data_IF_986568937365
#
_entry.id   IF_986568937365
#
_cell.length_a   1.000
_cell.length_b   1.000
_cell.length_c   1.000
_cell.angle_alpha   90.00
_cell.angle_beta   90.00
_cell.angle_gamma   90.00
#
_symmetry.space_group_name_H-M   'P 1'
#
loop_
_entity.id
_entity.type
_entity.pdbx_description
1 polymer ?
#
# COMPACT_ATOMS: atom_id res chain seq x y z
N UNK A 1 29.22 -15.53 -9.07
CA UNK A 1 29.12 -14.54 -7.74
C UNK A 1 27.82 -14.61 -6.95
N UNK A 2 28.15 -13.94 -5.90
CA UNK A 2 27.00 -13.77 -4.75
C UNK A 2 25.71 -13.17 -5.81
N UNK A 3 24.53 -14.00 -5.43
CA UNK A 3 23.57 -13.16 -5.45
C UNK A 3 23.27 -11.81 -5.14
N UNK A 4 23.53 -11.80 -4.30
CA UNK A 4 23.49 -10.23 -3.82
C UNK A 4 24.30 -9.08 -4.49
N UNK A 5 25.45 -9.64 -4.92
CA UNK A 5 26.54 -8.59 -5.70
C UNK A 5 25.89 -8.43 -6.79
N UNK A 6 25.55 -9.28 -7.81
CA UNK A 6 24.90 -9.46 -8.94
C UNK A 6 23.88 -8.54 -9.29
N UNK A 7 22.72 -8.37 -7.86
CA UNK A 7 21.87 -7.75 -8.12
C UNK A 7 21.84 -6.04 -8.00
N UNK A 8 23.22 -5.95 -6.87
CA UNK A 8 23.66 -4.62 -6.60
C UNK A 8 24.21 -4.37 -8.28
N UNK A 9 25.37 -5.08 -8.21
CA UNK A 9 25.50 -4.37 -9.59
C UNK A 9 24.34 -4.70 -10.64
N UNK A 10 23.65 -5.23 -10.90
CA UNK A 10 22.44 -4.82 -11.96
C UNK A 10 21.47 -3.42 -11.49
N UNK A 11 21.02 -3.62 -10.38
CA UNK A 11 20.81 -2.26 -10.13
C UNK A 11 21.47 -0.93 -10.26
N UNK A 12 22.64 -0.82 -10.21
CA UNK A 12 23.37 -0.07 -10.19
C UNK A 12 23.82 0.13 -12.16
N UNK A 13 23.67 -0.53 -12.40
CA UNK A 13 23.89 -0.58 -13.61
C UNK A 13 22.14 0.17 -14.64
N UNK A 14 21.12 -0.46 -14.20
CA UNK A 14 20.25 -0.05 -14.71
C UNK A 14 20.47 1.72 -14.38
N UNK A 15 20.21 1.47 -12.88
CA UNK A 15 20.26 3.15 -12.20
C UNK A 15 20.94 4.18 -12.90
N UNK A 16 22.06 4.38 -13.43
CA UNK A 16 23.27 4.52 -14.56
C UNK A 16 22.33 5.10 -15.95
N UNK A 17 22.07 3.80 -16.48
CA UNK A 17 21.04 3.94 -17.71
C UNK A 17 19.70 5.02 -17.39
N UNK A 18 19.28 4.38 -16.48
CA UNK A 18 17.83 5.50 -16.15
C UNK A 18 18.15 6.47 -16.22
N UNK A 19 19.02 7.41 -15.16
CA UNK A 19 19.61 8.21 -14.80
C UNK A 19 20.49 9.05 -16.76
N UNK A 20 21.22 8.29 -17.17
CA UNK A 20 21.11 8.66 -18.56
C UNK A 20 20.04 8.94 -19.93
N UNK A 21 19.17 8.55 -20.18
CA UNK A 21 17.43 8.73 -19.97
C UNK A 21 17.32 9.87 -19.94
N UNK A 22 17.01 10.33 -18.95
CA UNK A 22 17.20 11.21 -18.06
C UNK A 22 17.59 12.91 -18.33
N UNK A 23 18.47 12.38 -17.91
CA UNK A 23 19.83 13.62 -18.25
C UNK A 23 19.71 13.98 -19.98
N UNK A 24 19.32 12.81 -21.14
CA UNK A 24 19.28 13.20 -22.50
C UNK A 24 18.05 13.59 -22.60
N UNK A 25 16.84 13.24 -22.01
CA UNK A 25 15.63 14.10 -22.46
C UNK A 25 15.71 15.57 -21.49
N UNK A 26 16.24 16.16 -21.06
CA UNK A 26 16.72 17.00 -20.45
C UNK A 26 16.83 18.40 -21.54
N UNK A 27 17.65 17.72 -22.81
CA UNK A 27 17.96 18.52 -23.89
C UNK A 27 16.79 18.56 -24.84
N UNK A 28 16.81 20.23 -25.39
CA UNK A 28 15.62 19.86 -26.78
C UNK A 28 16.06 18.49 -27.86
N UNK A 29 17.78 19.26 -28.07
CA UNK A 29 18.39 17.68 -28.66
C UNK A 29 17.97 16.39 -28.83
N UNK A 30 18.23 15.99 -27.27
CA UNK A 30 17.73 14.99 -27.10
C UNK A 30 16.60 14.24 -27.34
N UNK A 31 15.48 15.28 -26.95
CA UNK A 31 13.83 15.20 -27.30
C UNK A 31 13.74 14.80 -28.45
N UNK A 32 14.29 15.56 -29.20
CA UNK A 32 13.96 15.59 -30.92
C UNK A 32 14.80 14.06 -31.43
N UNK A 33 15.59 13.86 -31.06
CA UNK A 33 16.17 12.66 -31.25
C UNK A 33 15.49 11.59 -30.85
N UNK A 34 15.12 11.27 -29.57
CA UNK A 34 14.04 10.45 -29.02
C UNK A 34 12.46 10.14 -29.73
N UNK A 35 11.90 11.64 -30.47
CA UNK A 35 11.10 11.79 -30.65
C UNK A 35 10.91 11.11 -32.47
N UNK A 36 12.63 11.28 -32.74
CA UNK A 36 12.53 10.86 -34.15
C UNK A 36 12.86 9.37 -34.75
N UNK A 37 13.44 8.74 -33.95
CA UNK A 37 13.38 7.09 -34.27
C UNK A 37 12.83 6.18 -33.76
N UNK A 38 11.98 4.97 -34.33
CA UNK A 38 11.04 4.55 -33.85
C UNK A 38 11.28 3.19 -32.88
N UNK A 39 12.35 3.23 -32.82
CA UNK A 39 12.96 2.17 -31.70
C UNK A 39 12.74 3.14 -30.25
N UNK A 40 13.10 3.90 -30.23
CA UNK A 40 12.99 4.66 -28.86
C UNK A 40 11.31 5.65 -29.25
N UNK A 41 10.45 4.82 -29.30
CA UNK A 41 9.14 5.34 -29.28
C UNK A 41 8.48 4.59 -28.01
N UNK A 42 8.05 5.53 -27.50
CA UNK A 42 7.49 4.88 -26.14
C UNK A 42 6.74 3.18 -26.23
N UNK A 43 6.16 2.77 -27.48
CA UNK A 43 5.18 1.34 -27.81
C UNK A 43 6.70 0.60 -27.74
N UNK A 44 7.79 1.12 -28.74
CA UNK A 44 8.43 0.26 -28.85
C UNK A 44 9.51 -0.27 -27.87
N UNK A 45 9.54 0.61 -27.07
CA UNK A 45 10.84 0.30 -25.40
C UNK A 45 9.95 -0.73 -24.40
N UNK A 46 8.43 -0.54 -24.39
CA UNK A 46 7.42 -1.51 -23.99
C UNK A 46 8.12 -3.11 -24.92
N UNK A 47 7.55 -3.12 -25.62
CA UNK A 47 7.94 -4.21 -26.46
C UNK A 47 9.41 -4.80 -26.69
N UNK A 48 10.85 -4.10 -26.71
CA UNK A 48 11.84 -4.37 -25.91
C UNK A 48 12.35 -4.84 -24.83
N UNK A 49 11.17 -3.86 -24.20
CA UNK A 49 10.85 -4.39 -22.62
C UNK A 49 10.49 -6.14 -21.88
N UNK A 50 9.79 -6.01 -22.84
CA UNK A 50 9.42 -7.75 -22.76
C UNK A 50 10.01 -8.79 -23.60
N UNK A 51 10.64 -8.38 -24.31
CA UNK A 51 11.96 -9.38 -25.06
C UNK A 51 13.12 -9.34 -24.09
N UNK A 52 13.63 -8.48 -23.69
CA UNK A 52 14.80 -8.85 -22.87
C UNK A 52 14.09 -9.23 -21.56
N UNK A 53 13.15 -9.11 -20.87
CA UNK A 53 12.67 -9.57 -19.47
C UNK A 53 12.23 -10.85 -19.96
N UNK A 54 12.04 -11.41 -21.04
CA UNK A 54 11.81 -13.05 -21.33
C UNK A 54 13.32 -13.73 -21.50
N UNK A 55 14.11 -13.02 -22.33
CA UNK A 55 15.58 -13.17 -22.40
C UNK A 55 16.49 -13.70 -20.86
N UNK A 56 15.68 -12.49 -20.25
CA UNK A 56 16.39 -12.54 -18.75
C UNK A 56 15.88 -14.22 -18.22
N UNK A 57 14.68 -13.94 -18.39
CA UNK A 57 13.69 -15.34 -17.83
C UNK A 57 14.17 -16.77 -18.30
N UNK A 58 14.56 -16.83 -19.68
CA UNK A 58 14.75 -17.96 -20.19
C UNK A 58 16.56 -18.21 -19.94
N UNK A 59 17.35 -17.89 -19.27
CA UNK A 59 18.73 -17.40 -19.15
C UNK A 59 18.92 -17.59 -17.93
N UNK A 60 17.95 -17.35 -16.99
CA UNK A 60 18.15 -17.41 -15.38
C UNK A 60 17.81 -18.89 -14.81
N UNK A 61 16.44 -19.62 -15.66
CA UNK A 61 15.44 -20.72 -15.31
C UNK A 61 16.10 -21.96 -16.17
N UNK A 62 16.66 -21.55 -17.55
CA UNK A 62 16.73 -22.84 -18.26
C UNK A 62 18.43 -23.18 -19.00
N UNK A 63 19.16 -21.69 -18.84
CA UNK A 63 20.38 -21.57 -19.12
C UNK A 63 21.23 -21.85 -17.98
N UNK A 64 20.79 -21.57 -16.54
CA UNK A 64 21.55 -20.82 -15.48
C UNK A 64 22.60 -20.32 -15.53
N UNK A 65 22.20 -19.19 -16.04
CA UNK A 65 23.13 -17.93 -16.48
C UNK A 65 22.42 -16.94 -15.18
N UNK A 66 22.75 -17.36 -14.44
CA UNK A 66 21.16 -16.44 -13.32
C UNK A 66 22.13 -14.92 -13.11
N UNK A 67 23.27 -14.46 -13.21
CA UNK A 67 23.78 -13.10 -12.92
C UNK A 67 23.42 -12.50 -14.05
N UNK A 68 23.70 -12.71 -15.58
CA UNK A 68 22.79 -12.01 -16.18
C UNK A 68 21.66 -12.39 -16.94
N UNK A 69 20.94 -12.74 -16.13
CA UNK A 69 19.42 -13.25 -16.04
C UNK A 69 18.91 -11.87 -15.27
N UNK A 70 19.65 -11.72 -14.29
CA UNK A 70 19.01 -10.94 -12.43
C UNK A 70 19.80 -9.68 -13.58
N UNK A 71 20.89 -9.63 -14.06
CA UNK A 71 20.79 -7.85 -15.23
C UNK A 71 20.07 -7.66 -16.11
N UNK A 72 19.51 -8.56 -17.39
CA UNK A 72 18.26 -8.51 -18.39
C UNK A 72 17.54 -7.93 -17.51
N UNK A 73 16.70 -8.85 -16.63
CA UNK A 73 15.33 -8.73 -15.88
C UNK A 73 15.39 -7.28 -14.84
N UNK A 74 16.54 -6.92 -14.44
CA UNK A 74 16.85 -5.37 -13.81
C UNK A 74 16.53 -4.44 -14.97
N UNK A 75 17.07 -4.20 -16.50
CA UNK A 75 17.01 -3.51 -17.27
C UNK A 75 15.55 -3.66 -17.73
N UNK A 76 14.82 -5.00 -17.98
CA UNK A 76 13.46 -4.80 -18.20
C UNK A 76 12.83 -4.06 -17.13
N UNK A 77 13.14 -4.06 -15.88
CA UNK A 77 12.39 -3.41 -15.00
C UNK A 77 12.19 -2.23 -14.88
N UNK A 78 13.68 -1.39 -14.98
CA UNK A 78 14.20 -0.13 -15.70
C UNK A 78 13.33 0.56 -17.12
N UNK A 79 13.50 0.06 -17.99
CA UNK A 79 12.61 0.40 -19.36
C UNK A 79 11.19 0.51 -19.43
N UNK A 80 10.57 0.14 -17.64
CA UNK A 80 8.92 0.40 -17.45
C UNK A 80 9.22 1.88 -16.89
N UNK A 81 9.85 2.15 -16.71
CA UNK A 81 10.01 3.89 -15.65
C UNK A 81 10.65 5.05 -17.14
N UNK A 82 11.38 4.49 -18.11
CA UNK A 82 11.94 4.87 -19.31
C UNK A 82 10.84 5.20 -20.31
N UNK A 83 9.34 4.11 -20.64
CA UNK A 83 8.61 4.28 -21.69
C UNK A 83 7.75 5.45 -21.25
N UNK A 84 7.23 5.49 -19.81
CA UNK A 84 6.58 6.39 -19.66
C UNK A 84 7.23 7.82 -19.65
N UNK A 85 9.01 8.14 -19.52
CA UNK A 85 9.32 9.28 -19.18
C UNK A 85 9.55 9.84 -20.83
N UNK A 86 9.80 9.00 -21.59
CA UNK A 86 9.81 9.03 -23.33
C UNK A 86 8.19 9.87 -23.52
N UNK A 87 7.51 8.84 -23.63
CA UNK A 87 6.06 9.47 -23.85
C UNK A 87 5.53 11.30 -23.33
N UNK A 88 6.27 11.22 -21.78
CA UNK A 88 5.52 12.40 -21.22
C UNK A 88 6.19 13.52 -21.98
N UNK A 89 7.75 13.45 -21.99
CA UNK A 89 8.65 14.66 -22.71
C UNK A 89 8.69 14.64 -24.05
N UNK A 90 8.42 13.34 -24.91
CA UNK A 90 8.65 13.82 -26.35
C UNK A 90 7.01 13.85 -26.76
N UNK A 91 6.06 13.99 -25.74
CA UNK A 91 4.59 13.99 -25.72
C UNK A 91 3.76 12.83 -27.35
N UNK A 92 4.36 11.78 -27.16
CA UNK A 92 4.38 10.93 -27.62
C UNK A 92 2.92 9.74 -26.97
N UNK A 93 1.88 10.46 -26.16
CA UNK A 93 1.36 9.27 -25.64
C UNK A 93 0.29 8.97 -26.25
N UNK A 94 0.05 7.64 -26.25
CA UNK A 94 -0.83 7.22 -27.67
C UNK A 94 -2.12 6.47 -26.97
N UNK A 95 -3.30 6.47 -27.38
CA UNK A 95 -4.28 5.80 -27.14
C UNK A 95 -4.10 3.25 -26.77
N UNK A 96 -2.98 3.27 -27.70
CA UNK A 96 -2.45 2.08 -28.12
C UNK A 96 -1.38 1.68 -26.91
N UNK A 97 -1.04 2.62 -26.47
CA UNK A 97 0.32 2.74 -25.72
C UNK A 97 -0.47 2.38 -24.27
N UNK A 98 -1.44 3.45 -23.71
CA UNK A 98 -2.42 3.12 -22.50
C UNK A 98 -2.78 1.49 -22.64
N UNK A 99 -2.91 0.88 -23.24
CA UNK A 99 -3.44 -0.71 -23.27
C UNK A 99 -2.40 -1.59 -23.14
N UNK A 100 -1.38 -1.36 -24.27
CA UNK A 100 -0.02 -2.13 -24.07
C UNK A 100 0.61 -1.96 -23.27
N UNK A 101 1.05 -1.07 -22.64
CA UNK A 101 1.75 -0.65 -21.24
C UNK A 101 1.62 -1.83 -20.15
N UNK A 102 0.13 -1.91 -19.93
CA UNK A 102 -0.23 -3.14 -18.69
C UNK A 102 -0.23 -4.42 -19.25
N UNK A 103 -0.20 -4.52 -20.65
CA UNK A 103 0.06 -6.35 -21.10
C UNK A 103 1.21 -6.50 -21.27
N UNK A 104 2.64 -5.13 -21.70
CA UNK A 104 3.83 -5.44 -21.56
C UNK A 104 3.88 -6.08 -20.06
N UNK A 105 3.28 -5.31 -18.91
CA UNK A 105 4.09 -5.96 -17.67
C UNK A 105 3.72 -7.09 -17.49
N UNK A 106 2.67 -7.10 -18.09
CA UNK A 106 2.16 -9.32 -17.56
C UNK A 106 3.18 -9.82 -17.68
N UNK A 107 3.39 -9.80 -19.34
CA UNK A 107 4.16 -10.66 -20.10
C UNK A 107 6.09 -10.41 -19.21
N UNK A 108 6.43 -9.29 -18.77
CA UNK A 108 7.36 -9.20 -18.17
C UNK A 108 7.60 -10.38 -16.74
N UNK A 109 6.74 -10.06 -16.02
CA UNK A 109 6.75 -10.66 -14.29
C UNK A 109 5.95 -11.87 -14.55
N UNK A 110 5.10 -12.40 -15.07
CA UNK A 110 4.45 -13.30 -15.07
C UNK A 110 5.33 -14.74 -15.28
N UNK A 111 6.24 -14.30 -16.26
CA UNK A 111 6.98 -15.92 -16.42
C UNK A 111 8.02 -16.03 -15.24
N UNK A 112 8.92 -15.14 -14.73
CA UNK A 112 9.36 -15.61 -13.53
C UNK A 112 8.93 -16.18 -12.50
N UNK A 113 7.77 -15.55 -11.98
CA UNK A 113 6.57 -15.79 -10.92
C UNK A 113 6.31 -17.24 -11.11
N UNK A 114 5.81 -17.84 -12.42
CA UNK A 114 5.30 -19.19 -12.89
C UNK A 114 6.52 -20.54 -12.47
N UNK A 115 8.06 -19.87 -12.68
CA UNK A 115 8.93 -20.75 -13.09
C UNK A 115 9.33 -20.92 -11.10
N UNK A 116 9.29 -19.97 -10.25
CA UNK A 116 9.37 -20.13 -9.02
C UNK A 116 8.36 -20.68 -8.51
N UNK A 117 7.19 -20.51 -8.99
CA UNK A 117 5.83 -21.63 -8.11
C UNK A 117 6.86 -23.15 -8.85
N UNK A 118 7.30 -23.31 -9.99
CA UNK A 118 7.26 -24.32 -10.68
C UNK A 118 8.30 -25.46 -9.52
N UNK A 119 9.15 -24.33 -9.24
CA UNK A 119 10.48 -24.78 -8.40
C UNK A 119 10.31 -24.87 -6.69
N UNK A 120 9.05 -24.71 -6.35
CA UNK A 120 8.07 -24.91 -5.14
C UNK A 120 8.93 -23.67 -4.43
N UNK A 121 9.26 -22.44 -4.76
CA UNK A 121 9.51 -21.47 -3.84
C UNK A 121 7.93 -20.42 -3.36
N UNK A 122 7.16 -20.60 -4.47
CA UNK A 122 5.56 -20.15 -4.70
C UNK A 122 4.52 -21.33 -4.79
N UNK A 123 3.30 -20.91 -3.96
CA UNK A 123 2.34 -21.69 -3.73
C UNK A 123 1.98 -21.45 -5.67
N UNK A 124 1.92 -22.56 -5.97
CA UNK A 124 1.48 -23.03 -7.26
C UNK A 124 0.30 -22.48 -7.31
N UNK A 125 -0.97 -22.80 -6.70
CA UNK A 125 -2.35 -23.12 -6.50
C UNK A 125 -2.82 -21.06 -7.10
N UNK A 126 -1.73 -20.50 -5.65
CA UNK A 126 -1.80 -19.02 -5.80
C UNK A 126 -1.20 -18.49 -7.01
N UNK A 127 -0.03 -18.69 -7.49
CA UNK A 127 0.69 -18.15 -8.88
C UNK A 127 -0.80 -18.66 -10.45
N UNK A 128 -1.27 -19.51 -10.22
CA UNK A 128 -2.36 -19.68 -11.37
C UNK A 128 -3.56 -18.71 -10.64
N UNK A 129 -4.27 -18.79 -9.48
CA UNK A 129 -4.83 -17.49 -9.38
C UNK A 129 -4.59 -16.44 -9.63
N UNK A 130 -3.67 -15.88 -9.08
CA UNK A 130 -2.95 -14.71 -10.04
C UNK A 130 -2.98 -13.98 -11.69
N UNK A 131 -2.91 -15.70 -12.65
CA UNK A 131 -2.60 -15.59 -13.63
C UNK A 131 -4.26 -15.37 -14.51
N UNK A 132 -5.16 -16.27 -13.42
CA UNK A 132 -6.65 -16.07 -14.30
C UNK A 132 -6.71 -14.79 -14.00
N UNK A 133 -6.53 -13.87 -12.96
CA UNK A 133 -7.34 -12.53 -12.30
C UNK A 133 -6.88 -11.75 -13.21
N UNK A 134 -5.49 -11.49 -13.76
CA UNK A 134 -4.55 -10.95 -14.31
C UNK A 134 -5.05 -11.24 -16.10
N UNK A 135 -5.62 -12.24 -16.31
CA UNK A 135 -5.53 -13.00 -17.76
C UNK A 135 -7.21 -12.31 -18.17
N UNK A 136 -7.96 -12.06 -16.74
CA UNK A 136 -9.52 -12.11 -16.85
C UNK A 136 -9.68 -10.58 -16.64
N UNK A 137 -8.72 -9.63 -16.13
CA UNK A 137 -8.65 -7.73 -15.67
C UNK A 137 -8.16 -7.34 -17.31
N UNK A 138 -7.58 -8.23 -17.74
CA UNK A 138 -7.23 -7.58 -18.81
C UNK A 138 -7.61 -7.48 -20.25
N UNK A 139 -8.40 -9.33 -20.63
CA UNK A 139 -8.81 -9.41 -21.60
C UNK A 139 -10.36 -9.19 -21.54
N UNK A 140 -11.37 -9.77 -20.46
CA UNK A 140 -12.19 -10.21 -20.08
C UNK A 140 -13.07 -8.46 -19.52
N UNK A 141 -12.42 -7.88 -18.75
CA UNK A 141 -12.96 -6.88 -17.61
C UNK A 141 -12.95 -5.56 -18.51
N UNK A 142 -11.62 -5.36 -19.45
CA UNK A 142 -11.57 -4.42 -20.50
C UNK A 142 -12.16 -4.63 -21.60
N UNK A 143 -12.27 -5.39 -22.16
CA UNK A 143 -13.89 -5.53 -23.71
C UNK A 143 -15.14 -5.59 -22.52
N UNK A 144 -15.42 -5.79 -21.37
CA UNK A 144 -17.09 -5.52 -21.48
C UNK A 144 -17.00 -3.55 -20.97
N UNK A 145 -15.80 -3.31 -19.90
CA UNK A 145 -15.81 -2.06 -19.71
C UNK A 145 -16.12 -1.05 -21.13
N UNK A 146 -15.25 -1.55 -22.39
CA UNK A 146 -15.13 -0.64 -23.66
C UNK A 146 -16.37 -1.09 -24.10
N UNK A 147 -16.99 -1.90 -24.26
CA UNK A 147 -18.18 -2.28 -24.80
C UNK A 147 -19.42 -1.77 -24.23
N UNK A 148 -19.45 -1.47 -22.63
CA UNK A 148 -20.93 -1.45 -21.86
C UNK A 148 -20.25 0.23 -20.92
N UNK A 149 -19.64 0.44 -21.21
CA UNK A 149 -19.34 1.70 -20.52
C UNK A 149 -18.44 2.65 -20.92
N UNK A 150 -18.44 4.06 -20.80
CA UNK A 150 -17.71 5.37 -21.01
C UNK A 150 -16.48 5.23 -19.65
N UNK A 151 -16.08 4.41 -19.13
CA UNK A 151 -15.23 4.09 -18.59
C UNK A 151 -13.87 4.36 -18.82
N UNK A 152 -12.70 4.84 -18.08
CA UNK A 152 -11.34 4.98 -18.42
C UNK A 152 -10.73 3.37 -18.21
N UNK A 153 -10.28 3.01 -19.11
CA UNK A 153 -9.53 1.50 -19.17
C UNK A 153 -7.69 1.98 -18.68
N UNK A 154 -7.64 2.86 -18.67
CA UNK A 154 -6.22 3.00 -17.79
C UNK A 154 -5.62 2.58 -16.51
N UNK A 155 -4.37 2.23 -16.28
CA UNK A 155 -3.91 1.70 -15.58
C UNK A 155 -4.71 2.51 -13.98
N UNK A 156 -5.22 1.76 -12.99
CA UNK A 156 -5.33 2.35 -11.86
C UNK A 156 -4.47 2.32 -11.08
N UNK A 157 -3.87 3.00 -9.59
CA UNK A 157 -2.63 3.00 -8.77
C UNK A 157 -3.14 1.31 -8.38
N UNK A 158 -3.70 0.45 -8.32
CA UNK A 158 -3.31 -0.62 -7.55
C UNK A 158 -2.89 -1.48 -8.55
N UNK A 159 -3.18 -1.33 -9.44
CA UNK A 159 -2.66 -2.05 -11.08
C UNK A 159 -1.11 -1.78 -10.63
N UNK A 160 -0.66 -0.23 -10.45
CA UNK A 160 1.03 0.45 -10.70
C UNK A 160 1.78 -0.41 -8.95
N UNK A 161 0.79 -0.58 -8.44
CA UNK A 161 1.67 -0.75 -6.67
C UNK A 161 1.97 -2.57 -6.86
N UNK A 162 0.83 -3.18 -7.49
CA UNK A 162 1.13 -4.44 -7.72
C UNK A 162 2.40 -4.92 -8.64
N UNK A 163 1.96 -4.25 -9.63
CA UNK A 163 3.16 -4.08 -10.68
C UNK A 163 4.84 -4.55 -9.87
N UNK A 164 4.93 -3.43 -9.08
CA UNK A 164 5.73 -3.36 -8.30
C UNK A 164 6.18 -3.89 -7.14
N UNK A 165 5.22 -4.52 -6.65
CA UNK A 165 5.40 -5.97 -5.70
C UNK A 165 5.95 -7.17 -6.75
N UNK A 166 5.49 -7.29 -7.41
CA UNK A 166 5.47 -8.83 -8.38
C UNK A 166 6.93 -8.83 -8.53
N UNK A 167 7.67 -7.19 -9.14
CA UNK A 167 9.10 -7.40 -9.83
C UNK A 167 9.76 -7.40 -8.44
N UNK A 168 9.06 -7.15 -7.35
CA UNK A 168 10.16 -7.47 -5.92
C UNK A 168 10.39 -8.59 -5.49
N UNK A 169 8.86 -9.20 -5.47
CA UNK A 169 8.57 -10.69 -5.41
C UNK A 169 9.61 -11.31 -5.99
N UNK A 170 10.17 -10.97 -7.21
CA UNK A 170 11.10 -12.14 -8.17
C UNK A 170 12.01 -11.68 -7.90
N UNK A 171 12.57 -10.64 -7.74
CA UNK A 171 13.72 -9.89 -6.92
C UNK A 171 13.97 -11.31 -5.75
N UNK A 172 12.96 -11.15 -4.63
CA UNK A 172 13.08 -11.77 -3.56
C UNK A 172 13.34 -13.15 -3.74
N UNK A 173 12.78 -13.87 -4.31
CA UNK A 173 12.65 -15.27 -4.77
C UNK A 173 14.06 -15.17 -5.24
N UNK A 174 14.86 -14.74 -6.58
CA UNK A 174 15.85 -14.72 -6.50
C UNK A 174 17.34 -14.79 -5.30
N UNK A 175 16.87 -13.75 -4.48
CA UNK A 175 17.59 -13.91 -3.39
C UNK A 175 17.58 -15.24 -2.49
N UNK A 176 16.37 -15.80 -2.21
CA UNK A 176 16.32 -16.63 -1.48
C UNK A 176 17.07 -18.29 -2.70
N UNK A 177 16.92 -18.35 -3.78
CA UNK A 177 17.72 -19.34 -4.74
C UNK A 177 19.17 -18.69 -4.58
N UNK A 178 19.58 -18.21 -4.53
CA UNK A 178 20.86 -17.58 -4.20
C UNK A 178 21.61 -18.43 -3.04
N UNK A 179 20.66 -18.51 -1.65
CA UNK A 179 20.98 -18.93 -0.49
C UNK A 179 21.31 -17.87 0.41
N UNK A 180 20.45 -16.92 0.20
CA UNK A 180 20.01 -15.63 1.21
C UNK A 180 19.35 -16.04 2.55
N UNK A 181 19.80 -16.10 3.73
CA UNK A 181 19.30 -16.36 4.88
C UNK A 181 18.16 -15.16 4.82
N UNK A 182 16.76 -15.20 4.22
CA UNK A 182 16.03 -14.27 4.79
C UNK A 182 14.57 -15.07 5.08
N UNK A 183 13.70 -14.19 5.60
CA UNK A 183 12.39 -14.76 6.59
C UNK A 183 11.97 -15.47 4.59
N UNK A 184 11.16 -16.30 4.97
CA UNK A 184 10.71 -17.09 4.15
C UNK A 184 8.88 -16.65 3.97
N UNK A 185 8.88 -15.39 3.17
CA UNK A 185 7.26 -14.55 3.20
C UNK A 185 6.58 -14.25 1.81
N UNK A 186 7.59 -15.20 0.85
CA UNK A 186 7.04 -14.92 -0.74
C UNK A 186 5.85 -15.40 -0.82
N UNK A 187 5.00 -16.26 -0.43
CA UNK A 187 3.41 -16.76 -0.63
C UNK A 187 2.79 -15.95 -0.08
N UNK A 188 2.92 -14.75 1.22
CA UNK A 188 2.25 -13.64 1.70
C UNK A 188 2.34 -12.66 0.57
N UNK A 189 3.67 -12.22 0.31
CA UNK A 189 3.77 -10.90 -0.90
C UNK A 189 3.12 -11.44 -1.99
N UNK A 190 2.34 -12.15 -2.68
CA UNK A 190 2.09 -13.21 -3.84
C UNK A 190 0.57 -13.10 -3.61
N UNK A 191 0.15 -13.34 -2.01
CA UNK A 191 -1.38 -12.88 -2.05
C UNK A 191 -1.83 -11.65 -1.87
N UNK A 192 -0.67 -10.47 -0.86
CA UNK A 192 -0.76 -9.39 -1.27
C UNK A 192 -1.06 -8.96 -2.92
N UNK A 193 -0.27 -9.65 -3.92
CA UNK A 193 -0.52 -9.09 -5.36
C UNK A 193 -1.85 -9.74 -6.07
N UNK A 194 -2.24 -10.92 -5.60
CA UNK A 194 -3.66 -11.28 -5.68
C UNK A 194 -4.75 -10.01 -5.16
N UNK A 195 -4.51 -10.18 -3.92
CA UNK A 195 -5.80 -8.96 -3.09
C UNK A 195 -5.25 -7.79 -4.46
N UNK A 196 -4.56 -7.24 -4.43
CA UNK A 196 -4.17 -6.15 -5.78
C UNK A 196 -4.79 -5.75 -7.21
N UNK A 197 -4.80 -7.23 -7.43
CA UNK A 197 -5.26 -7.69 -8.60
C UNK A 197 -6.59 -7.42 -8.56
N UNK A 198 -7.52 -8.16 -7.88
CA UNK A 198 -8.70 -8.01 -7.76
C UNK A 198 -9.31 -7.02 -7.17
N UNK A 199 -8.45 -5.95 -6.22
CA UNK A 199 -8.92 -4.45 -6.36
C UNK A 199 -9.27 -3.62 -7.41
N UNK A 200 -7.70 -4.19 -7.87
CA UNK A 200 -7.44 -3.05 -9.81
C UNK A 200 -8.86 -3.52 -10.68
N UNK A 201 -9.45 -4.50 -10.60
CA UNK A 201 -9.89 -5.30 -11.42
C UNK A 201 -11.54 -4.52 -11.00
N UNK A 202 -12.19 -5.01 -9.93
CA UNK A 202 -13.04 -4.19 -9.03
C UNK A 202 -13.23 -2.81 -9.21
N UNK A 203 -12.29 -2.05 -9.04
CA UNK A 203 -12.16 -0.43 -9.01
C UNK A 203 -12.32 0.40 -10.72
N UNK A 204 -12.14 -0.73 -11.89
CA UNK A 204 -12.24 -0.62 -13.17
C UNK A 204 -13.78 -0.53 -13.10
N UNK A 205 -14.40 -1.28 -12.88
CA UNK A 205 -15.70 -1.63 -13.05
C UNK A 205 -17.12 -0.94 -12.39
N UNK A 206 -16.22 -0.09 -11.63
CA UNK A 206 -17.68 0.88 -10.38
C UNK A 206 -16.92 2.20 -11.56
N UNK A 207 -18.18 3.51 -11.22
CA UNK A 207 -17.95 4.55 -11.11
C UNK A 207 -17.27 5.17 -10.65
N UNK A 208 -16.39 6.20 -10.77
CA UNK A 208 -15.37 6.64 -9.53
C UNK A 208 -15.62 7.46 -8.47
N UNK A 209 -17.51 7.55 -8.56
CA UNK A 209 -18.54 8.43 -7.40
C UNK A 209 -18.42 7.44 -6.14
N UNK A 210 -17.93 6.56 -6.49
CA UNK A 210 -18.40 5.54 -5.40
C UNK A 210 -17.43 4.64 -4.68
N UNK A 211 -15.88 5.27 -5.29
CA UNK A 211 -14.41 4.75 -5.24
C UNK A 211 -14.40 5.01 -3.45
N UNK A 212 -15.19 6.38 -2.81
CA UNK A 212 -15.20 6.32 -1.32
C UNK A 212 -15.37 5.41 -0.60
N UNK A 213 -16.51 5.58 -1.20
CA UNK A 213 -17.67 4.46 -0.52
C UNK A 213 -17.66 3.27 -0.28
N UNK A 214 -16.59 2.39 -1.02
CA UNK A 214 -16.02 1.25 -1.20
C UNK A 214 -14.60 1.17 -0.28
N UNK A 215 -14.14 1.84 -0.41
CA UNK A 215 -13.04 1.80 0.49
C UNK A 215 -13.34 1.82 2.46
N UNK A 216 -14.60 2.90 2.37
CA UNK A 216 -15.07 2.90 3.61
C UNK A 216 -15.78 1.85 3.68
N UNK A 217 -16.07 0.85 2.91
CA UNK A 217 -17.06 -0.09 3.39
C UNK A 217 -15.68 -1.02 3.79
N UNK A 218 -14.56 -1.27 2.53
CA UNK A 218 -13.33 -1.63 3.13
C UNK A 218 -13.24 -1.67 4.76
N UNK A 219 -12.49 -0.44 4.69
CA UNK A 219 -12.44 -0.18 6.40
C UNK A 219 -13.63 -0.78 7.70
N UNK A 220 -14.87 -0.79 7.24
CA UNK A 220 -15.86 -1.56 8.10
C UNK A 220 -15.55 -2.46 8.13
N UNK A 221 -15.61 -3.33 7.16
CA UNK A 221 -15.16 -5.15 7.04
C UNK A 221 -13.93 -5.44 7.31
N UNK A 222 -12.98 -4.62 7.80
CA UNK A 222 -11.47 -4.81 8.49
C UNK A 222 -11.68 -4.77 9.81
N UNK A 223 -12.27 -3.86 10.15
CA UNK A 223 -12.81 -3.69 11.70
C UNK A 223 -13.99 -4.45 12.36
N UNK A 224 -15.12 -5.10 11.38
CA UNK A 224 -15.72 -6.72 12.08
C UNK A 224 -14.64 -7.84 11.78
N UNK A 225 -14.04 -7.94 10.83
CA UNK A 225 -12.91 -8.93 10.72
C UNK A 225 -12.08 -8.90 12.10
N UNK A 226 -11.85 -7.44 12.49
CA UNK A 226 -10.85 -7.52 13.65
C UNK A 226 -11.75 -7.73 15.24
N UNK A 227 -12.97 -7.36 14.89
CA UNK A 227 -13.67 -7.82 16.42
C UNK A 227 -13.91 -9.30 16.38
N UNK A 228 -14.22 -9.85 15.45
CA UNK A 228 -14.22 -11.90 15.29
C UNK A 228 -12.49 -12.03 15.71
N UNK A 229 -11.70 -11.32 15.16
CA UNK A 229 -10.28 -12.10 15.39
C UNK A 229 -9.76 -12.05 16.97
N UNK A 230 -10.44 -10.66 17.68
CA UNK A 230 -10.09 -10.53 19.38
C UNK A 230 -10.93 -11.67 19.95
N UNK A 231 -12.05 -12.12 19.60
CA UNK A 231 -12.85 -13.11 20.31
C UNK A 231 -12.15 -14.60 20.02
N UNK A 232 -11.16 -14.67 18.65
CA UNK A 232 -10.35 -15.87 18.71
C UNK A 232 -8.92 -15.93 19.26
N UNK A 233 -8.58 -14.62 19.80
CA UNK A 233 -7.20 -14.39 20.71
C UNK A 233 -6.49 -14.37 19.35
N UNK A 234 -6.31 -14.30 18.53
CA UNK A 234 -5.34 -13.64 17.32
C UNK A 234 -4.91 -12.16 17.17
N UNK A 235 -4.55 -11.47 18.52
CA UNK A 235 -4.52 -10.29 18.69
C UNK A 235 -2.95 -9.64 17.65
N UNK A 236 -2.41 -10.60 16.83
CA UNK A 236 -1.50 -10.03 15.91
C UNK A 236 -2.31 -9.50 14.29
N UNK A 237 -3.08 -10.60 14.24
CA UNK A 237 -3.82 -10.30 13.22
C UNK A 237 -5.28 -9.25 13.40
N UNK A 238 -5.58 -9.25 14.33
CA UNK A 238 -6.02 -7.92 14.90
C UNK A 238 -5.55 -6.68 14.23
N UNK A 239 -4.25 -6.59 14.85
CA UNK A 239 -3.68 -5.28 14.47
C UNK A 239 -3.68 -4.92 13.33
N UNK A 240 -3.25 -6.37 11.97
CA UNK A 240 -3.43 -5.87 10.85
C UNK A 240 -4.23 -5.35 10.24
N UNK A 241 -5.53 -6.16 10.59
CA UNK A 241 -7.32 -6.12 10.27
C UNK A 241 -6.81 -4.45 10.02
N UNK A 242 -6.82 -3.70 11.50
CA UNK A 242 -7.07 -2.67 11.58
C UNK A 242 -5.91 -1.46 10.99
N UNK A 243 -4.77 -2.02 10.42
CA UNK A 243 -3.61 -1.24 9.84
C UNK A 243 -4.12 -1.38 8.77
N UNK A 244 -4.93 -2.01 8.22
CA UNK A 244 -5.42 -2.13 6.52
C UNK A 244 -6.46 -1.63 6.63
N UNK A 245 -7.67 -1.30 7.32
CA UNK A 245 -8.58 -0.26 7.64
C UNK A 245 -7.68 1.32 7.56
N UNK A 246 -7.00 1.45 8.39
CA UNK A 246 -6.36 3.11 8.53
C UNK A 246 -5.96 2.81 6.98
N UNK A 247 -5.07 1.96 5.97
CA UNK A 247 -5.36 2.45 5.00
C UNK A 247 -6.09 2.60 4.18
N UNK A 248 -7.25 1.99 4.36
CA UNK A 248 -8.42 2.47 3.25
C UNK A 248 -9.05 3.62 3.59
N UNK A 249 -9.70 4.06 5.05
CA UNK A 249 -9.55 5.57 5.18
C UNK A 249 -8.71 6.77 5.23
N UNK A 250 -7.07 6.57 4.79
CA UNK A 250 -6.41 7.24 4.59
C UNK A 250 -6.98 7.46 3.24
N UNK A 251 -7.30 6.38 1.98
CA UNK A 251 -7.83 7.01 0.68
C UNK A 251 -8.69 7.40 0.51
N UNK A 252 -10.01 6.66 1.09
CA UNK A 252 -11.52 7.35 0.94
C UNK A 252 -11.77 8.82 0.83
N UNK A 253 -11.25 9.46 2.10
CA UNK A 253 -11.10 11.14 1.84
C UNK A 253 -10.76 11.28 0.61
N UNK A 254 -9.50 10.86 0.22
CA UNK A 254 -8.91 11.54 -1.15
C UNK A 254 -9.52 11.29 -2.22
N UNK A 255 -10.74 10.21 -2.61
CA UNK A 255 -11.33 9.65 -3.36
C UNK A 255 -12.31 10.72 -3.63
N UNK A 256 -12.70 10.83 -2.09
CA UNK A 256 -13.92 11.73 -2.18
C UNK A 256 -13.69 13.34 -3.03
N UNK A 257 -12.60 13.83 -2.41
CA UNK A 257 -12.27 14.95 -2.96
C UNK A 257 -12.19 15.34 -4.55
N UNK A 258 -11.09 14.12 -4.90
CA UNK A 258 -10.95 14.01 -6.06
C UNK A 258 -11.82 13.70 -7.11
N UNK A 259 -13.24 12.66 -7.06
CA UNK A 259 -13.77 12.30 -7.82
C UNK A 259 -15.72 12.77 -7.66
N UNK A 260 -16.08 13.17 -6.36
CA UNK A 260 -17.08 13.76 -5.65
C UNK A 260 -17.53 12.34 -4.81
N UNK A 261 -18.20 12.53 -3.70
CA UNK A 261 -18.60 11.66 -3.02
C UNK A 261 -20.08 11.11 -3.09
N UNK A 262 -20.48 10.13 -2.41
CA UNK A 262 -22.14 9.84 -2.60
C UNK A 262 -22.64 10.57 -1.38
N UNK A 263 -23.79 10.87 -1.10
CA UNK A 263 -24.81 11.53 0.15
C UNK A 263 -24.59 10.68 1.43
N UNK A 264 -24.25 9.42 0.39
CA UNK A 264 -24.02 8.36 2.07
C UNK A 264 -22.75 7.79 2.39
N UNK A 265 -21.85 8.81 1.46
CA UNK A 265 -20.32 8.28 1.72
C UNK A 265 -20.07 8.55 3.50
N UNK A 266 -20.12 9.84 3.46
CA UNK A 266 -19.74 10.60 5.55
C UNK A 266 -20.30 10.10 6.44
N UNK A 267 -21.62 9.53 6.21
CA UNK A 267 -21.73 8.19 7.46
C UNK A 267 -21.50 7.03 7.48
N UNK A 268 -21.15 6.19 5.79
CA UNK A 268 -20.21 5.14 6.03
C UNK A 268 -19.12 5.22 6.52
N UNK A 269 -18.34 6.08 6.38
CA UNK A 269 -17.39 6.33 6.72
C UNK A 269 -17.44 6.30 8.77
N UNK A 270 -18.00 8.07 9.06
CA UNK A 270 -18.11 7.51 10.45
C UNK A 270 -17.97 6.35 11.04
N UNK A 271 -19.38 5.38 10.52
CA UNK A 271 -19.58 4.30 11.27
C UNK A 271 -18.38 3.20 10.99
N UNK A 272 -17.54 2.73 9.90
CA UNK A 272 -16.65 2.47 9.57
C UNK A 272 -15.77 3.02 10.82
N UNK A 273 -15.14 4.38 10.94
CA UNK A 273 -14.06 4.52 12.03
C UNK A 273 -14.69 4.28 12.94
N UNK A 274 -15.44 4.46 13.41
CA UNK A 274 -16.31 3.70 15.20
C UNK A 274 -15.88 2.15 15.45
N UNK A 275 -16.39 1.39 14.75
CA UNK A 275 -16.16 0.06 13.87
C UNK A 275 -14.86 0.02 14.60
N UNK A 276 -13.62 0.46 13.41
CA UNK A 276 -12.44 -0.09 13.56
C UNK A 276 -11.33 0.66 14.12
N UNK A 277 -12.01 2.02 14.73
CA UNK A 277 -10.57 2.65 15.48
C UNK A 277 -11.62 3.16 16.96
N UNK A 278 -12.58 2.72 17.08
CA UNK A 278 -13.51 2.41 18.34
C UNK A 278 -13.51 1.30 19.04
N UNK A 279 -14.56 0.13 18.21
CA UNK A 279 -15.10 -0.74 19.13
C UNK A 279 -13.67 -1.58 19.05
N UNK A 280 -13.83 -2.12 18.01
CA UNK A 280 -12.51 -3.12 17.69
C UNK A 280 -11.69 -3.18 19.00
N UNK A 281 -10.88 -1.78 19.25
CA UNK A 281 -9.65 -1.61 19.75
C UNK A 281 -10.15 -1.51 21.49
N UNK A 282 -11.62 -1.19 21.56
CA UNK A 282 -12.11 -1.43 22.81
C UNK A 282 -12.31 -3.12 23.36
N UNK A 283 -13.00 -3.24 22.25
CA UNK A 283 -12.85 -5.32 22.65
C UNK A 283 -11.69 -5.79 23.23
N UNK A 284 -10.63 -5.56 22.28
CA UNK A 284 -9.32 -5.99 22.40
C UNK A 284 -8.33 -6.03 23.99
N UNK A 285 -8.85 -4.29 24.59
CA UNK A 285 -8.65 -4.48 26.00
C UNK A 285 -9.53 -5.49 27.09
N UNK A 286 -10.48 -5.46 26.61
CA UNK A 286 -11.32 -6.34 27.10
C UNK A 286 -10.87 -8.22 27.23
N UNK A 287 -10.65 -8.17 26.18
CA UNK A 287 -10.00 -9.56 25.97
C UNK A 287 -8.64 -9.71 26.39
N UNK A 288 -7.81 -9.30 26.64
CA UNK A 288 -6.45 -8.97 27.19
C UNK A 288 -6.54 -9.37 28.38
N UNK A 289 -7.54 -8.70 29.26
CA UNK A 289 -7.57 -9.28 30.86
C UNK A 289 -8.40 -10.13 30.89
N UNK A 290 -8.91 -10.99 30.26
CA UNK A 290 -10.13 -11.77 30.88
C UNK A 290 -11.42 -10.94 30.89
N UNK A 291 -11.88 -10.53 30.52
CA UNK A 291 -13.05 -10.03 30.78
C UNK A 291 -13.33 -9.26 31.64
N UNK A 292 -11.92 -8.81 32.56
CA UNK A 292 -12.31 -8.36 34.03
C UNK A 292 -12.95 -6.55 33.66
N UNK A 293 -13.93 -6.10 35.11
CA UNK A 293 -14.54 -4.85 34.70
C UNK A 293 -14.03 -3.52 34.79
N UNK A 294 -12.58 -3.55 35.10
CA UNK A 294 -11.89 -2.29 35.09
C UNK A 294 -11.49 -2.20 33.08
N UNK A 295 -11.04 -3.25 32.53
CA UNK A 295 -10.81 -2.82 31.34
C UNK A 295 -12.14 -3.07 30.45
N UNK A 296 -13.55 -3.37 31.06
CA UNK A 296 -14.31 -2.67 30.68
C UNK A 296 -15.32 -1.40 30.43
N UNK A 297 -14.18 -0.79 31.78
CA UNK A 297 -15.01 0.52 31.34
C UNK A 297 -13.96 1.19 30.89
N UNK A 298 -12.84 0.79 30.74
CA UNK A 298 -11.73 1.40 29.67
C UNK A 298 -11.99 1.12 28.30
N UNK A 299 -12.37 0.25 28.17
CA UNK A 299 -13.04 0.08 26.51
C UNK A 299 -14.07 0.83 26.44
N UNK A 300 -14.96 0.84 27.10
CA UNK A 300 -16.21 1.65 26.73
C UNK A 300 -15.62 2.96 26.82
N UNK A 301 -15.01 3.66 27.49
CA UNK A 301 -14.35 5.00 27.51
C UNK A 301 -13.84 5.39 26.64
N UNK A 302 -13.38 4.27 25.78
CA UNK A 302 -12.35 4.96 25.04
C UNK A 302 -13.23 4.51 23.74
N UNK A 303 -14.03 3.86 23.39
CA UNK A 303 -15.32 3.94 22.19
C UNK A 303 -15.89 4.78 22.39
N UNK A 304 -16.41 5.48 23.84
CA UNK A 304 -17.24 6.70 23.69
C UNK A 304 -16.40 7.99 23.75
N UNK A 305 -15.00 7.70 23.50
CA UNK A 305 -13.66 9.22 23.23
C UNK A 305 -14.22 9.70 22.00
N UNK A 306 -13.92 7.88 20.76
CA UNK A 306 -13.98 8.01 19.97
C UNK A 306 -15.22 8.41 19.16
N UNK A 307 -16.26 7.94 19.76
CA UNK A 307 -17.63 8.32 18.99
C UNK A 307 -17.44 9.57 19.37
N UNK A 308 -17.19 10.26 20.59
CA UNK A 308 -17.79 12.17 20.82
C UNK A 308 -16.61 12.79 19.84
N UNK A 309 -15.51 12.14 19.68
CA UNK A 309 -14.43 12.83 18.69
C UNK A 309 -15.31 12.67 17.32
N UNK A 310 -15.59 11.52 16.35
CA UNK A 310 -16.38 11.86 15.41
C UNK A 310 -17.64 12.70 15.18
N UNK A 311 -18.63 12.76 16.48
CA UNK A 311 -19.75 14.01 16.59
C UNK A 311 -19.32 15.26 16.67
N UNK A 312 -18.13 15.64 17.57
CA UNK A 312 -17.64 16.72 17.51
C UNK A 312 -17.07 17.21 16.33
N UNK A 313 -16.37 16.45 15.05
CA UNK A 313 -15.77 16.53 13.66
C UNK A 313 -16.97 16.91 13.22
N UNK A 314 -18.18 16.10 13.04
CA UNK A 314 -19.44 16.35 12.08
C UNK A 314 -20.23 17.91 12.08
N UNK A 315 -20.47 18.32 13.64
CA UNK A 315 -20.70 18.94 14.32
C UNK A 315 -20.68 20.50 14.29
N UNK A 316 -19.07 20.45 14.86
CA UNK A 316 -18.33 21.99 15.10
C UNK A 316 -16.84 21.62 14.12
N UNK A 317 -16.21 20.90 14.42
CA UNK A 317 -14.94 21.34 13.62
C UNK A 317 -14.65 21.83 12.30
N UNK A 318 -15.95 20.46 11.23
CA UNK A 318 -15.85 20.70 9.93
C UNK A 318 -16.22 22.43 9.58
N UNK A 319 -17.06 23.02 10.46
CA UNK A 319 -17.74 24.28 9.70
C UNK A 319 -16.37 25.53 10.71
N UNK A 320 -15.90 25.03 11.40
CA UNK A 320 -14.94 25.93 12.52
C UNK A 320 -13.78 26.82 11.42
N UNK A 321 -13.75 27.98 10.83
CA UNK A 321 -13.01 28.90 9.87
C UNK A 321 -11.70 29.07 10.43
N UNK A 322 -11.46 28.99 12.04
CA UNK A 322 -10.11 29.50 12.35
C UNK A 322 -9.33 27.87 12.71
N UNK A 323 -9.65 27.20 11.88
CA UNK A 323 -9.33 25.59 11.80
C UNK A 323 -8.77 25.55 10.46
N UNK A 324 -7.20 25.56 10.58
CA UNK A 324 -6.70 25.59 9.09
C UNK A 324 -6.93 24.29 8.42
N UNK A 325 -6.70 24.04 6.85
CA UNK A 325 -7.53 22.58 6.48
C UNK A 325 -5.75 21.78 7.09
N UNK A 326 -6.38 20.37 7.56
CA UNK A 326 -5.65 19.61 7.66
C UNK A 326 -5.10 19.86 8.89
N UNK A 327 -5.49 20.37 9.51
CA UNK A 327 -5.67 20.36 11.37
C UNK A 327 -7.11 19.82 11.84
N UNK A 328 -6.79 18.94 12.77
CA UNK A 328 -8.00 18.50 13.97
C UNK A 328 -7.66 18.98 15.30
N UNK A 329 -8.93 19.24 15.94
CA UNK A 329 -8.65 19.17 16.89
C UNK A 329 -9.11 17.70 17.80
N UNK A 330 -7.96 17.61 18.58
CA UNK A 330 -8.03 16.12 19.07
C UNK A 330 -7.24 15.15 18.53
N UNK A 331 -7.05 14.25 19.10
CA UNK A 331 -5.98 13.59 18.55
C UNK A 331 -6.99 12.49 17.24
N UNK A 332 -6.45 12.39 16.29
CA UNK A 332 -7.52 11.05 15.08
C UNK A 332 -7.40 10.03 15.45
N UNK A 333 -8.61 9.36 15.35
CA UNK A 333 -9.08 7.87 16.20
C UNK A 333 -7.98 7.48 15.37
N UNK A 334 -7.72 7.00 14.06
CA UNK A 334 -6.83 5.99 13.74
C UNK A 334 -5.56 5.87 14.52
N UNK A 335 -4.78 7.14 15.30
CA UNK A 335 -3.68 7.52 15.60
C UNK A 335 -4.20 6.52 17.13
N UNK A 336 -5.11 6.81 17.68
CA UNK A 336 -5.53 6.54 18.95
C UNK A 336 -6.19 4.93 18.56
N UNK A 337 -6.01 4.23 17.75
CA UNK A 337 -6.45 3.11 18.31
C UNK A 337 -4.77 2.18 17.71
N UNK A 338 -4.14 3.00 16.97
CA UNK A 338 -2.67 2.59 16.80
C UNK A 338 -2.07 2.06 18.02
N UNK A 339 -2.20 3.83 19.33
CA UNK A 339 -1.57 3.60 20.60
C UNK A 339 -2.50 1.93 21.23
N UNK A 340 -3.76 1.90 21.29
CA UNK A 340 -4.46 1.42 22.51
C UNK A 340 -3.94 -0.14 21.50
N UNK A 341 -3.82 -0.60 20.40
CA UNK A 341 -3.50 -1.61 19.77
C UNK A 341 -1.80 -2.24 20.43
N UNK A 342 -1.01 -1.15 19.80
CA UNK A 342 0.32 -1.08 20.49
C UNK A 342 0.48 -1.38 22.07
N UNK A 343 -0.27 -0.65 22.98
CA UNK A 343 -0.40 -1.21 24.51
C UNK A 343 -0.43 -2.02 24.59
N UNK A 344 -1.76 -3.28 23.86
CA UNK A 344 -2.12 -4.61 24.37
C UNK A 344 -1.48 -5.59 23.49
N UNK A 345 -0.54 -5.11 22.59
CA UNK A 345 -0.05 -6.04 22.01
C UNK A 345 1.46 -6.24 22.44
N UNK A 346 2.53 -4.82 22.75
CA UNK A 346 3.89 -4.82 23.70
C UNK A 346 3.48 -5.46 25.30
N UNK A 347 2.46 -5.01 26.20
CA UNK A 347 2.83 -5.09 27.47
C UNK A 347 1.75 -6.46 27.93
N UNK A 348 1.97 -7.21 28.95
CA UNK A 348 1.04 -7.91 29.85
C UNK A 348 0.51 -7.31 30.59
N UNK A 349 1.07 -5.79 31.28
CA UNK A 349 0.71 -5.39 32.67
C UNK A 349 -0.74 -4.53 32.27
N UNK A 350 -1.71 -4.68 32.54
CA UNK A 350 -3.01 -4.24 32.68
C UNK A 350 -3.33 -2.65 32.78
N UNK A 351 -2.39 -2.46 34.27
CA UNK A 351 -2.25 -1.09 34.08
C UNK A 351 -1.43 0.02 33.25
N UNK A 352 -0.43 -0.34 32.87
CA UNK A 352 0.12 0.31 31.50
C UNK A 352 -0.76 0.61 30.36
N UNK A 353 -2.01 -0.62 30.02
CA UNK A 353 -2.54 -0.63 28.74
C UNK A 353 -4.16 0.21 29.42
N UNK A 354 -4.22 -0.04 30.90
CA UNK A 354 -5.64 1.30 30.99
C UNK A 354 -4.61 2.94 31.21
N UNK A 355 -3.94 2.84 31.41
CA UNK A 355 -2.86 4.30 31.61
C UNK A 355 -2.79 4.76 30.09
N UNK A 356 -2.21 4.10 29.05
CA UNK A 356 -2.25 4.26 27.53
C UNK A 356 -3.62 4.27 27.01
N UNK A 357 -4.90 4.26 27.18
CA UNK A 357 -5.78 3.78 27.08
C UNK A 357 -6.48 5.10 27.69
N UNK A 358 -6.85 5.79 28.88
CA UNK A 358 -6.59 6.25 29.13
C UNK A 358 -5.89 8.03 28.48
N UNK A 359 -4.97 7.62 28.44
CA UNK A 359 -4.73 9.34 28.14
C UNK A 359 -4.78 9.05 26.44
N UNK A 360 -4.92 7.96 25.46
CA UNK A 360 -5.91 8.02 24.02
C UNK A 360 -7.17 8.59 23.87
N UNK A 361 -8.08 8.48 25.24
CA UNK A 361 -9.15 9.15 24.99
C UNK A 361 -8.93 10.52 25.70
N UNK A 362 -8.05 10.63 26.52
CA UNK A 362 -8.35 12.30 26.73
C UNK A 362 -7.59 13.42 25.65
N UNK A 363 -6.55 12.49 24.56
CA UNK A 363 -5.84 13.21 23.64
C UNK A 363 -7.35 13.19 22.58
N UNK A 364 -7.74 12.10 22.16
CA UNK A 364 -9.47 12.44 21.58
C UNK A 364 -10.35 13.46 21.60
N UNK A 365 -10.57 13.30 22.67
CA UNK A 365 -11.66 14.49 23.09
C UNK A 365 -10.94 15.51 23.27
N UNK A 366 -9.65 16.00 23.92
CA UNK A 366 -8.89 17.11 23.86
C UNK A 366 -9.04 18.31 22.73
N UNK A 367 -8.82 19.52 22.80
CA UNK A 367 -8.68 20.38 22.12
C UNK A 367 -7.01 20.73 22.04
N UNK A 368 -6.56 19.91 21.64
CA UNK A 368 -4.73 19.67 20.89
C UNK A 368 -5.05 19.82 19.79
N UNK A 369 -4.13 20.55 19.05
CA UNK A 369 -4.37 20.64 17.63
C UNK A 369 -3.38 19.11 17.25
N UNK A 370 -3.71 18.78 16.27
CA UNK A 370 -3.32 17.09 15.35
C UNK A 370 -3.00 17.13 13.76
N UNK A 371 -1.98 17.26 13.52
CA UNK A 371 -1.66 17.12 11.59
C UNK A 371 -1.92 15.93 11.30
N UNK A 372 -3.61 16.22 10.23
CA UNK A 372 -3.38 15.19 9.60
C UNK A 372 -2.60 14.50 8.48
N UNK A 373 -2.43 13.14 8.87
CA UNK A 373 -0.94 12.71 8.47
C UNK A 373 -1.33 12.58 6.90
N UNK A 374 -2.47 12.43 6.20
CA UNK A 374 -2.61 11.69 4.97
C UNK A 374 -2.26 13.25 3.70
N UNK A 375 -2.81 14.40 4.38
CA UNK A 375 -3.14 15.73 3.77
C UNK A 375 -1.81 16.38 3.81
N UNK A 376 -1.26 16.41 5.17
CA UNK A 376 -0.60 17.27 5.69
C UNK A 376 1.56 16.72 5.17
N UNK A 377 1.51 15.64 6.22
CA UNK A 377 2.86 14.88 6.73
C UNK A 377 2.84 14.35 4.99
N UNK A 378 2.26 13.40 4.73
CA UNK A 378 2.37 12.65 3.66
C UNK A 378 2.51 13.36 2.09
N UNK A 379 2.53 14.74 2.53
CA UNK A 379 2.26 15.50 0.64
C UNK A 379 3.78 15.74 1.18
N UNK A 380 4.35 16.07 2.12
CA UNK A 380 6.07 16.63 2.35
C UNK A 380 7.04 15.82 1.66
N UNK A 381 6.38 14.00 1.90
CA UNK A 381 7.39 13.24 1.06
C UNK A 381 7.32 12.69 -0.24
N UNK A 382 8.42 12.85 -0.51
CA UNK A 382 9.04 12.27 -1.86
C UNK A 382 7.88 11.11 -2.28
N UNK A 383 7.32 10.89 -3.77
CA UNK A 383 6.51 10.06 -3.74
C UNK A 383 7.65 8.53 -4.15
N UNK A 384 8.87 8.65 -4.51
CA UNK A 384 9.92 7.90 -4.42
C UNK A 384 10.19 6.95 -2.80
N UNK A 385 10.20 8.01 -2.26
CA UNK A 385 10.56 7.43 -0.65
C UNK A 385 9.14 6.76 0.09
N UNK A 386 7.74 7.16 -0.67
CA UNK A 386 6.60 6.56 0.00
C UNK A 386 6.52 4.81 -0.63
N UNK A 387 6.86 4.88 -1.75
CA UNK A 387 6.88 3.55 -2.22
C UNK A 387 7.81 3.11 -2.11
N UNK A 388 9.05 3.26 -1.13
CA UNK A 388 10.31 2.24 -0.41
C UNK A 388 9.38 2.00 1.18
N UNK A 389 9.04 3.17 1.26
CA UNK A 389 8.67 2.66 2.68
C UNK A 389 7.55 1.64 2.48
N UNK A 390 6.80 1.84 1.60
CA UNK A 390 5.32 0.87 1.54
C UNK A 390 6.25 -0.33 1.03
N UNK A 391 7.16 -0.76 0.39
CA UNK A 391 7.68 -1.94 0.35
C UNK A 391 8.23 -2.16 1.62
N UNK A 392 9.09 -1.67 2.82
CA UNK A 392 9.47 -2.08 3.40
C UNK A 392 8.31 -2.62 4.55
N UNK A 393 6.79 -1.79 4.69
CA UNK A 393 5.91 -2.12 5.39
C UNK A 393 5.48 -3.14 5.29
N UNK A 394 4.93 -3.39 3.81
CA UNK A 394 4.41 -5.33 2.94
C UNK A 394 5.61 -6.06 3.85
N UNK A 395 6.57 -6.15 3.78
CA UNK A 395 7.86 -6.87 3.87
C UNK A 395 7.91 -6.73 5.97
N UNK A 396 7.83 -6.47 6.37
CA UNK A 396 7.22 -6.09 7.98
C UNK A 396 6.72 -6.98 8.28
N UNK A 397 5.41 -6.47 7.32
CA UNK A 397 3.96 -7.30 7.82
C UNK A 397 3.80 -8.69 7.49
N UNK A 398 4.43 -9.28 6.26
CA UNK A 398 4.62 -10.51 5.78
C UNK A 398 5.97 -11.14 6.63
N UNK A 399 6.69 -10.57 7.21
CA UNK A 399 7.40 -11.12 8.15
C UNK A 399 6.58 -11.88 10.07
N UNK A 400 6.30 -10.65 10.43
CA UNK A 400 4.88 -10.42 11.48
C UNK A 400 4.02 -11.47 11.50
N UNK A 401 3.47 -11.70 10.38
CA UNK A 401 2.20 -12.93 10.17
C UNK A 401 2.99 -14.12 10.13
N UNK A 402 4.29 -14.27 9.63
CA UNK A 402 4.94 -15.63 9.82
C UNK A 402 5.59 -15.74 11.34
N UNK A 403 6.14 -14.90 12.05
CA UNK A 403 6.60 -14.85 13.32
C UNK A 403 5.79 -15.06 14.09
N UNK A 404 4.80 -14.17 14.40
CA UNK A 404 3.53 -13.63 15.06
C UNK A 404 3.62 -13.88 16.52
N UNK A 405 4.75 -12.55 15.99
CA UNK A 405 5.69 -11.84 17.47
C UNK A 405 4.58 -10.82 17.69
N UNK A 406 3.74 -10.67 18.33
CA UNK A 406 2.80 -9.49 19.36
C UNK A 406 3.55 -8.69 19.72
N UNK A 407 4.76 -8.54 20.50
CA UNK A 407 5.50 -8.04 21.31
C UNK A 407 6.15 -6.89 20.47
N UNK A 408 7.00 -7.69 19.05
CA UNK A 408 7.61 -6.57 17.94
C UNK A 408 6.75 -5.65 17.15
N UNK A 409 5.38 -6.30 17.02
CA UNK A 409 4.44 -5.59 16.38
C UNK A 409 3.98 -4.56 16.98
N UNK A 410 3.26 -4.45 18.31
CA UNK A 410 3.13 -3.46 19.75
C UNK A 410 4.54 -2.33 19.69
N UNK A 411 5.47 -3.02 19.82
CA UNK A 411 6.81 -1.69 19.62
C UNK A 411 6.59 -0.90 18.38
N UNK A 412 6.59 -2.00 17.54
CA UNK A 412 6.92 -0.74 16.03
C UNK A 412 5.71 0.18 16.00
N UNK A 413 4.03 -0.16 16.19
CA UNK A 413 3.22 0.97 16.74
C UNK A 413 3.86 1.71 17.82
N UNK A 414 3.70 1.37 18.66
CA UNK A 414 3.63 2.48 19.81
C UNK A 414 5.16 3.39 19.39
N UNK A 415 6.19 3.57 18.47
CA UNK A 415 7.07 4.17 17.61
C UNK A 415 6.47 4.86 16.81
N UNK A 416 5.67 4.29 15.88
CA UNK A 416 5.25 4.86 15.02
C UNK A 416 4.36 5.80 15.96
N UNK A 417 3.12 5.71 16.21
CA UNK A 417 2.89 6.81 17.33
C UNK A 417 3.55 7.96 17.52
N UNK A 418 4.85 7.60 18.41
CA UNK A 418 5.65 8.68 19.19
C UNK A 418 6.46 9.50 17.57
N UNK A 419 6.71 8.67 16.95
CA UNK A 419 7.17 9.99 15.60
C UNK A 419 5.69 10.50 14.68
N UNK A 420 5.35 10.04 14.92
CA UNK A 420 3.25 10.74 14.47
C UNK A 420 3.43 12.52 15.51
N UNK A 421 3.55 12.37 16.77
CA UNK A 421 3.47 13.23 17.72
C UNK A 421 4.33 14.20 17.60
N UNK A 422 5.67 14.04 17.42
CA UNK A 422 7.17 14.63 17.08
C UNK A 422 6.78 15.22 15.64
N UNK A 423 6.61 15.08 14.43
CA UNK A 423 5.91 15.43 13.65
C UNK A 423 4.89 16.04 13.64
N UNK A 424 3.72 16.16 14.33
CA UNK A 424 2.79 16.59 14.23
C UNK A 424 3.20 18.06 15.07
N UNK A 425 3.65 17.95 16.53
CA UNK A 425 4.19 19.42 16.71
C UNK A 425 4.72 20.27 16.51
N UNK A 426 5.71 19.29 15.74
CA UNK A 426 6.85 20.62 14.85
C UNK A 426 6.00 21.19 13.42
N UNK A 427 5.00 20.22 13.04
CA UNK A 427 4.57 20.75 11.85
C UNK A 427 3.77 22.10 12.56
N UNK A 428 2.93 22.11 13.69
CA UNK A 428 2.01 22.82 13.91
C UNK A 428 2.82 24.52 14.30
N UNK A 429 4.03 23.96 15.07
CA UNK A 429 4.64 24.96 15.86
C UNK A 429 5.45 25.90 14.39
N UNK A 430 5.36 25.14 13.42
CA UNK A 430 6.10 26.40 11.76
C UNK A 430 5.25 27.23 11.35
N UNK A 431 3.71 26.05 11.10
CA UNK A 431 2.76 26.96 11.06
C UNK A 431 1.84 28.06 11.77
N UNK A 432 1.68 28.21 13.01
CA UNK A 432 1.34 29.19 13.65
C UNK A 432 1.99 30.40 14.32
N UNK A 433 3.75 29.96 14.14
CA UNK A 433 4.70 30.58 14.30
C UNK A 433 5.19 31.39 13.31
#
# INVERSE_FOLDING_TARGET
MDRLISLIISLLIALVMYLGFVFLLKSERGKKYFGRHWYYHPNAICIWRVIIGLAGTLLYFLVEQHDLGILLFTIAAMLDGVDGLVARECDLVTPFGEELDPLCDKLTYLPPVMFFAHWGMLNIIAVWALLIIEASGQFLVRYIIKRFTKFSVAANNFGKIKAVLCFALIIYCSLIDGGFKIPEVADQILYVCIILSISSSVFKTISNRFYADILSLLNLLCGIIGVFLVFQGRYVYVAIAILAGQIFDLFDGRMAEKHGGTKFGPWLDDIADLVSFGVCPGLLILSKSNYELPSFLFGILYCVAVGFRLWRYLTHDKYDKNLPPGIFNGLPSPAGAIVVLGACLFWENLWIIWSFTFLASLLLISHIKFVHFGRVILKRIPRTFIILLGFVIVFIIAYLLKARDSGMLGALLLISFFIYLITSGKTIISEII
#
